data_IF_948779568592
#
_entry.id   IF_948779568592
#
_cell.length_a   1.000
_cell.length_b   1.000
_cell.length_c   1.000
_cell.angle_alpha   90.00
_cell.angle_beta   90.00
_cell.angle_gamma   90.00
#
_symmetry.space_group_name_H-M   'P 1'
#
loop_
_entity.id
_entity.type
_entity.pdbx_description
1 polymer ?
#
# COMPACT_ATOMS: atom_id res chain seq x y z
N UNK A 1 1.76 2.65 12.67
CA UNK A 1 2.68 1.84 11.57
C UNK A 1 3.10 0.77 12.29
N UNK A 2 3.97 -0.65 11.46
CA UNK A 2 4.68 -1.64 11.96
C UNK A 2 5.66 -0.90 10.24
N UNK A 3 7.29 -1.83 10.40
CA UNK A 3 7.94 -2.01 8.84
C UNK A 3 7.75 -1.80 7.84
N UNK A 4 6.43 -2.61 7.58
CA UNK A 4 5.39 -3.20 6.23
C UNK A 4 3.98 -2.42 6.12
N UNK A 5 3.37 -2.45 7.68
CA UNK A 5 1.73 -2.53 7.51
C UNK A 5 1.65 -0.98 8.28
N UNK A 6 0.19 -0.86 7.83
CA UNK A 6 -0.46 0.35 8.73
C UNK A 6 -1.79 -0.47 9.20
N UNK A 7 -2.06 0.07 10.49
CA UNK A 7 -2.77 -0.12 11.64
C UNK A 7 -3.82 0.85 11.97
N UNK A 8 -5.08 0.44 12.22
CA UNK A 8 -6.09 1.66 12.74
C UNK A 8 -6.55 1.09 14.19
N UNK A 9 -6.19 1.48 15.27
CA UNK A 9 -6.48 1.43 16.69
C UNK A 9 -8.26 1.74 17.05
N UNK A 10 -8.91 0.62 17.23
CA UNK A 10 -10.29 0.83 17.95
C UNK A 10 -10.04 1.65 19.17
N UNK A 11 -10.54 2.59 18.96
CA UNK A 11 -11.11 3.49 20.40
C UNK A 11 -12.68 2.50 21.05
N UNK A 12 -13.01 1.59 20.92
CA UNK A 12 -13.59 0.72 21.80
C UNK A 12 -13.54 -0.47 22.84
N UNK A 13 -12.60 -1.27 21.91
CA UNK A 13 -12.06 -2.39 22.48
C UNK A 13 -10.42 -2.55 22.45
N UNK A 14 -9.85 -1.21 21.86
CA UNK A 14 -8.32 -1.24 21.44
C UNK A 14 -7.55 -2.45 20.89
N UNK A 15 -8.39 -3.07 20.13
CA UNK A 15 -7.99 -3.95 18.93
C UNK A 15 -7.06 -3.05 17.86
N UNK A 16 -6.51 -4.10 16.99
CA UNK A 16 -5.73 -3.18 15.82
C UNK A 16 -6.26 -4.15 14.68
N UNK A 17 -6.92 -3.29 13.51
CA UNK A 17 -7.05 -3.99 12.47
C UNK A 17 -6.27 -3.19 11.50
N UNK A 18 -5.50 -4.09 10.22
CA UNK A 18 -4.43 -3.55 9.31
C UNK A 18 -5.50 -2.79 8.57
N UNK A 19 -4.44 -2.07 7.91
CA UNK A 19 -5.77 -1.13 7.11
C UNK A 19 -4.34 -0.40 5.39
N UNK A 20 -3.76 -1.66 5.71
CA UNK A 20 -3.40 -1.35 4.45
C UNK A 20 -3.94 -1.97 3.30
N UNK A 21 -3.50 -1.29 1.79
CA UNK A 21 -4.26 -2.25 0.93
C UNK A 21 -4.91 -3.55 1.30
N UNK A 22 -6.28 -4.32 1.58
CA UNK A 22 -6.99 -5.10 2.31
C UNK A 22 -7.91 -5.13 1.27
N UNK A 23 -7.32 -6.49 0.42
CA UNK A 23 -8.27 -7.44 -0.55
C UNK A 23 -9.05 -8.56 0.18
N UNK A 24 -10.61 -8.86 0.12
CA UNK A 24 -10.93 -10.15 -0.07
C UNK A 24 -10.72 -10.73 -1.12
N UNK A 25 -9.88 -11.65 -1.18
CA UNK A 25 -9.97 -12.86 -2.53
C UNK A 25 -11.61 -13.57 -2.69
N UNK A 26 -11.51 -13.51 -3.93
CA UNK A 26 -12.83 -14.35 -4.33
C UNK A 26 -12.26 -15.97 -4.48
N UNK A 27 -10.90 -16.37 -5.06
CA UNK A 27 -10.91 -17.25 -5.10
C UNK A 27 -8.82 -17.58 -5.38
N UNK A 28 -8.65 -18.33 -4.80
CA UNK A 28 -7.07 -18.77 -5.55
C UNK A 28 -7.40 -20.18 -6.53
N UNK A 29 -7.12 -20.38 -7.42
CA UNK A 29 -6.93 -21.25 -8.38
C UNK A 29 -6.16 -22.78 -7.99
N UNK A 30 -6.82 -23.81 -8.33
CA UNK A 30 -5.56 -25.13 -7.92
C UNK A 30 -5.21 -25.57 -9.53
N UNK A 31 -4.17 -24.15 -9.86
CA UNK A 31 -3.63 -24.46 -11.02
C UNK A 31 -2.28 -24.12 -11.05
N UNK A 32 -1.21 -24.26 -12.49
CA UNK A 32 -0.10 -23.91 -12.57
C UNK A 32 -0.04 -22.97 -13.83
N UNK A 33 0.23 -22.32 -14.04
CA UNK A 33 0.22 -21.15 -12.46
C UNK A 33 -0.72 -21.01 -11.66
N UNK A 34 -0.96 -20.67 -10.55
CA UNK A 34 -1.97 -20.11 -9.53
C UNK A 34 -2.58 -18.51 -9.72
N UNK A 35 -3.76 -18.58 -10.24
CA UNK A 35 -4.61 -17.43 -10.37
C UNK A 35 -5.19 -16.95 -9.01
N UNK A 36 -4.64 -15.79 -8.56
CA UNK A 36 -5.67 -14.83 -7.74
C UNK A 36 -6.70 -14.21 -8.22
N UNK A 37 -8.19 -14.60 -8.29
CA UNK A 37 -9.28 -14.02 -8.52
C UNK A 37 -9.75 -12.50 -7.41
N UNK A 38 -9.74 -11.14 -7.51
CA UNK A 38 -10.40 -10.69 -7.16
C UNK A 38 -11.15 -9.49 -7.92
N UNK A 39 -12.24 -8.76 -8.40
CA UNK A 39 -12.76 -7.68 -8.98
C UNK A 39 -12.56 -6.63 -8.29
N UNK A 40 -12.10 -5.72 -9.56
CA UNK A 40 -11.53 -4.26 -9.38
C UNK A 40 -9.90 -4.49 -8.31
N UNK A 41 -9.46 -5.34 -8.22
CA UNK A 41 -8.05 -5.00 -7.39
C UNK A 41 -7.07 -3.92 -7.38
N UNK A 42 -6.67 -3.19 -6.75
CA UNK A 42 -5.29 -2.22 -6.52
C UNK A 42 -4.24 -2.21 -7.17
N UNK A 43 -4.01 -3.99 -6.85
CA UNK A 43 -2.47 -4.21 -7.00
C UNK A 43 -1.67 -3.95 -8.57
N UNK A 44 -0.85 -3.45 -8.92
CA UNK A 44 0.50 -3.59 -9.69
C UNK A 44 1.81 -4.39 -9.77
N UNK A 45 1.87 -4.44 -11.04
CA UNK A 45 3.50 -5.46 -10.88
C UNK A 45 4.55 -4.73 -10.33
N UNK A 46 5.21 -6.21 -9.16
CA UNK A 46 5.60 -5.15 -8.59
C UNK A 46 5.31 -5.42 -6.93
N UNK A 47 3.64 -5.28 -6.55
CA UNK A 47 3.33 -4.95 -5.16
C UNK A 47 3.81 -6.01 -4.65
N UNK A 48 4.50 -5.89 -3.28
CA UNK A 48 4.29 -7.05 -2.09
C UNK A 48 3.15 -7.57 -1.54
N UNK A 49 2.80 -9.04 -1.08
CA UNK A 49 1.67 -9.07 -1.11
C UNK A 49 1.34 -10.31 0.20
N UNK A 50 0.60 -10.22 1.10
CA UNK A 50 0.78 -11.62 2.25
C UNK A 50 -0.72 -12.27 2.96
N UNK A 51 -1.05 -13.46 1.98
CA UNK A 51 -2.07 -14.25 2.39
C UNK A 51 -2.29 -13.97 3.81
N UNK A 52 -3.87 -14.16 4.08
CA UNK A 52 -4.24 -14.93 5.36
C UNK A 52 -5.38 -15.71 5.31
N UNK A 53 -5.74 -16.61 5.97
CA UNK A 53 -6.91 -17.44 5.63
C UNK A 53 -7.33 -17.57 6.92
N UNK A 54 -8.95 -18.07 6.82
CA UNK A 54 -9.47 -18.23 8.30
C UNK A 54 -9.88 -19.93 8.04
N UNK A 55 -8.80 -20.61 7.25
CA UNK A 55 -8.90 -21.81 7.58
C UNK A 55 -7.27 -22.30 6.94
N UNK A 56 -7.01 -23.02 5.72
CA UNK A 56 -6.00 -23.08 5.20
C UNK A 56 -5.66 -22.55 3.78
N UNK A 57 -4.30 -21.99 3.11
CA UNK A 57 -4.37 -21.90 2.19
C UNK A 57 -4.02 -22.89 1.12
N UNK A 58 -4.21 -22.83 -0.46
CA UNK A 58 -3.80 -23.48 -1.34
C UNK A 58 -1.93 -24.02 -1.30
N UNK A 59 -2.03 -25.13 -1.42
CA UNK A 59 -0.23 -25.84 -1.23
C UNK A 59 -0.08 -24.88 -2.48
N UNK A 60 1.17 -24.38 -2.03
CA UNK A 60 2.20 -23.64 -2.57
C UNK A 60 2.20 -22.27 -1.78
N UNK A 61 1.30 -21.63 -1.13
CA UNK A 61 1.24 -20.81 -0.35
C UNK A 61 1.24 -20.41 0.95
N UNK A 62 1.85 -20.18 2.05
CA UNK A 62 1.98 -19.77 3.28
C UNK A 62 1.53 -18.84 3.87
N UNK A 63 0.96 -18.72 4.58
CA UNK A 63 0.42 -17.66 5.41
C UNK A 63 1.32 -16.61 5.68
N UNK A 64 1.04 -15.34 5.74
CA UNK A 64 2.16 -14.12 6.39
C UNK A 64 3.65 -14.63 6.06
N UNK A 65 3.64 -14.87 4.52
CA UNK A 65 4.90 -14.84 3.74
C UNK A 65 4.51 -14.20 2.83
N UNK A 66 5.84 -13.27 2.23
CA UNK A 66 5.70 -12.08 1.22
C UNK A 66 6.01 -12.92 -0.04
N UNK A 67 4.99 -12.18 -0.70
CA UNK A 67 4.57 -12.87 -2.48
C UNK A 67 4.86 -11.40 -3.26
N UNK A 68 5.65 -11.44 -4.07
CA UNK A 68 5.16 -10.37 -5.24
C UNK A 68 4.33 -10.36 -6.54
N UNK A 69 3.51 -9.58 -6.87
CA UNK A 69 2.60 -9.58 -8.11
C UNK A 69 3.26 -9.16 -9.45
N UNK A 70 2.97 -10.59 -10.20
CA UNK A 70 3.82 -10.58 -11.36
C UNK A 70 3.21 -9.69 -12.64
N UNK A 71 4.02 -9.74 -13.29
CA UNK A 71 3.08 -8.69 -14.38
C UNK A 71 2.48 -9.95 -15.24
N UNK A 72 2.73 -11.41 -15.59
CA UNK A 72 1.56 -12.37 -16.18
C UNK A 72 1.04 -12.32 -15.75
N UNK A 73 -0.05 -12.48 -16.40
CA UNK A 73 -2.06 -12.79 -15.46
C UNK A 73 -2.04 -11.96 -14.73
N UNK A 74 -1.68 -10.54 -15.13
CA UNK A 74 -2.16 -9.48 -14.04
C UNK A 74 -3.04 -8.96 -15.39
N UNK A 75 -4.75 -8.47 -14.49
CA UNK A 75 -6.04 -7.90 -15.47
C UNK A 75 -6.31 -7.17 -14.14
N UNK A 76 -7.13 -6.58 -14.50
CA UNK A 76 -8.06 -5.95 -13.42
C UNK A 76 -9.05 -6.59 -12.22
N UNK A 77 -9.09 -7.73 -12.83
CA UNK A 77 -9.68 -8.83 -11.90
C UNK A 77 -9.35 -10.02 -11.46
N UNK A 78 -8.15 -10.49 -11.47
CA UNK A 78 -6.80 -11.50 -11.61
C UNK A 78 -5.23 -10.80 -11.33
N UNK A 79 -4.65 -11.45 -10.52
CA UNK A 79 -3.16 -11.75 -10.88
C UNK A 79 -2.39 -12.77 -10.06
N UNK A 80 -1.05 -12.62 -10.49
CA UNK A 80 -0.15 -14.11 -10.18
C UNK A 80 0.76 -13.57 -9.36
N UNK A 81 0.98 -14.07 -8.22
CA UNK A 81 2.30 -13.92 -7.58
C UNK A 81 3.42 -14.97 -7.53
N UNK A 82 4.60 -14.39 -7.28
CA UNK A 82 6.12 -15.15 -6.83
C UNK A 82 6.65 -15.29 -5.96
N UNK A 83 7.74 -15.93 -5.73
CA UNK A 83 8.18 -15.69 -4.68
C UNK A 83 9.43 -14.72 -4.38
N UNK A 84 9.70 -14.44 -4.96
CA UNK A 84 10.84 -12.81 -5.56
C UNK A 84 10.11 -12.09 -6.74
N UNK A 85 10.74 -10.81 -6.91
CA UNK A 85 10.78 -9.67 -7.25
C UNK A 85 10.79 -10.56 -8.65
N UNK A 86 10.20 -10.12 -10.01
CA UNK A 86 10.06 -10.69 -11.02
C UNK A 86 10.39 -12.07 -11.41
N UNK A 87 10.37 -12.96 -10.06
CA UNK A 87 10.06 -14.49 -10.38
C UNK A 87 9.67 -15.43 -10.87
N UNK A 88 9.39 -16.50 -11.04
CA UNK A 88 8.41 -17.56 -11.56
C UNK A 88 7.11 -17.19 -11.06
N UNK A 89 6.05 -17.41 -11.53
CA UNK A 89 4.49 -17.60 -10.46
C UNK A 89 4.50 -19.16 -9.97
N UNK A 90 4.06 -18.62 -8.62
CA UNK A 90 3.52 -19.88 -7.86
C UNK A 90 3.13 -20.82 -8.31
N UNK A 91 2.92 -21.83 -7.86
CA UNK A 91 1.70 -22.64 -8.86
C UNK A 91 1.22 -23.85 -7.50
N UNK A 92 0.14 -23.91 -7.50
CA UNK A 92 -0.74 -24.26 -6.37
C UNK A 92 -1.23 -25.76 -6.53
N UNK A 93 -1.43 -26.91 -5.83
CA UNK A 93 -1.96 -28.26 -5.53
C UNK A 93 -2.81 -29.07 -4.66
N UNK A 94 -3.80 -27.67 -4.32
CA UNK A 94 -4.65 -28.11 -3.66
C UNK A 94 -5.85 -26.52 -3.71
N UNK A 95 -6.56 -26.93 -3.48
CA UNK A 95 -7.65 -25.19 -3.46
C UNK A 95 -7.74 -24.70 -1.50
N UNK A 96 -7.01 -25.04 -0.84
CA UNK A 96 -7.22 -24.60 0.30
C UNK A 96 -8.45 -24.79 0.94
N UNK A 97 -8.97 -24.12 1.96
CA UNK A 97 -10.42 -24.32 2.94
C UNK A 97 -10.36 -22.57 3.40
N UNK A 98 -11.62 -22.46 3.76
CA UNK A 98 -11.89 -21.57 4.77
C UNK A 98 -12.10 -19.97 3.55
N UNK A 99 -12.07 -18.41 3.78
CA UNK A 99 -12.10 -17.21 3.35
C UNK A 99 -10.94 -17.03 3.72
N UNK A 100 -10.14 -16.65 2.11
CA UNK A 100 -9.17 -16.27 1.84
C UNK A 100 -9.11 -14.73 1.95
N UNK A 101 -7.96 -13.47 2.00
CA UNK A 101 -7.07 -12.32 1.93
C UNK A 101 -6.31 -11.93 1.95
N UNK A 102 -6.24 -11.09 0.99
CA UNK A 102 -4.71 -10.87 0.39
C UNK A 102 -4.61 -9.47 1.01
N UNK A 103 -3.02 -9.19 1.15
CA UNK A 103 -3.31 -7.85 2.55
C UNK A 103 -1.46 -6.88 1.32
N UNK A 104 -1.65 -5.88 0.72
CA UNK A 104 -0.53 -5.02 0.57
C UNK A 104 0.72 -4.73 1.61
N UNK A 105 1.61 -5.39 1.56
CA UNK A 105 2.73 -4.64 2.44
C UNK A 105 3.71 -3.59 1.77
N UNK A 106 3.71 -2.61 2.50
CA UNK A 106 5.17 -1.69 1.75
C UNK A 106 6.82 -2.33 2.09
N UNK A 107 7.29 -1.54 1.64
CA UNK A 107 8.86 -1.63 1.62
C UNK A 107 8.95 -1.85 3.11
N UNK A 108 9.92 -2.66 3.79
CA UNK A 108 10.43 -2.31 4.60
C UNK A 108 11.45 -1.38 5.20
N UNK A 109 11.13 -1.05 6.26
CA UNK A 109 11.76 -0.03 6.47
C UNK A 109 13.28 -0.10 7.16
N UNK A 110 13.97 1.09 7.02
CA UNK A 110 15.09 1.08 7.63
C UNK A 110 15.13 1.39 9.29
N UNK A 111 16.18 0.66 9.63
CA UNK A 111 16.02 0.62 11.00
C UNK A 111 15.83 2.31 12.09
N UNK A 112 16.14 2.90 11.30
CA UNK A 112 15.82 4.65 11.47
C UNK A 112 14.93 5.36 10.74
N UNK A 113 14.19 4.45 9.97
CA UNK A 113 12.73 5.25 9.06
C UNK A 113 11.47 4.81 10.03
N UNK A 114 10.52 5.78 10.02
CA UNK A 114 9.39 5.21 10.65
C UNK A 114 7.92 6.18 9.61
N UNK A 115 7.00 5.34 9.75
CA UNK A 115 5.77 5.91 9.08
C UNK A 115 5.49 7.61 10.00
N UNK A 116 5.29 8.42 9.35
CA UNK A 116 4.77 9.80 9.85
C UNK A 116 3.52 9.98 9.05
N UNK A 117 2.64 10.67 10.10
CA UNK A 117 1.44 11.32 9.83
C UNK A 117 1.04 12.49 9.73
N UNK A 118 0.08 13.03 9.19
CA UNK A 118 -0.61 14.14 8.98
C UNK A 118 -2.08 14.16 8.35
N UNK A 119 -2.59 15.23 9.14
CA UNK A 119 -3.64 14.68 9.08
C UNK A 119 -4.70 16.49 8.05
N UNK A 120 -5.37 16.01 7.16
CA UNK A 120 -5.73 17.07 6.08
C UNK A 120 -7.28 17.09 6.12
N UNK A 121 -8.20 17.71 7.01
CA UNK A 121 -9.70 17.51 6.95
C UNK A 121 -9.60 16.11 7.34
N UNK A 122 -10.54 15.24 6.44
CA UNK A 122 -11.06 14.40 6.50
C UNK A 122 -9.74 13.01 6.13
N UNK A 123 -8.61 13.46 5.57
CA UNK A 123 -7.64 13.00 4.87
C UNK A 123 -6.89 12.33 5.93
N UNK A 124 -6.18 11.10 6.35
CA UNK A 124 -5.01 10.91 6.83
C UNK A 124 -4.00 10.60 5.84
N UNK A 125 -3.05 11.41 5.82
CA UNK A 125 -1.40 10.84 5.08
C UNK A 125 -0.81 10.00 5.96
N UNK A 126 0.04 9.08 5.74
CA UNK A 126 0.92 8.24 5.97
C UNK A 126 2.14 8.36 5.06
N UNK A 127 2.96 8.87 5.35
CA UNK A 127 4.72 8.34 4.53
C UNK A 127 5.50 7.98 5.47
N UNK A 128 6.50 7.37 4.57
CA UNK A 128 8.14 6.80 4.99
C UNK A 128 8.83 7.22 3.66
N UNK A 129 10.00 6.84 3.77
CA UNK A 129 10.92 7.16 2.31
C UNK A 129 10.93 6.02 0.89
N UNK A 130 10.70 4.85 1.58
CA UNK A 130 10.56 3.55 0.50
C UNK A 130 9.24 3.44 -0.10
N UNK A 131 8.02 4.20 0.07
CA UNK A 131 6.75 3.94 -0.34
C UNK A 131 6.50 5.26 -0.64
N UNK A 132 5.56 5.10 -1.90
CA UNK A 132 4.80 6.19 -2.03
C UNK A 132 3.19 6.72 -0.99
N UNK A 133 3.35 7.87 -0.92
CA UNK A 133 2.70 8.95 -0.22
C UNK A 133 1.00 7.78 0.22
N UNK A 134 0.56 7.63 1.15
CA UNK A 134 -0.45 6.94 1.28
C UNK A 134 -1.47 7.97 1.97
N UNK A 135 -2.85 7.35 1.48
CA UNK A 135 -3.54 8.16 2.26
C UNK A 135 -4.83 7.48 2.76
N UNK A 136 -5.86 8.12 3.60
CA UNK A 136 -7.35 7.11 3.82
C UNK A 136 -7.99 8.19 4.27
N UNK A 137 -9.19 8.41 3.92
CA UNK A 137 -10.23 9.31 4.04
C UNK A 137 -10.94 8.73 5.11
N UNK A 138 -11.15 9.37 5.93
CA UNK A 138 -11.91 9.15 8.02
C UNK A 138 -13.13 8.58 7.41
N UNK A 139 -13.63 9.03 6.40
CA UNK A 139 -15.54 9.07 6.23
C UNK A 139 -16.27 8.27 5.12
N UNK A 140 -14.95 7.82 4.67
CA UNK A 140 -15.10 6.29 3.00
C UNK A 140 -14.17 5.49 3.04
N UNK A 141 -13.35 5.60 3.90
CA UNK A 141 -11.54 4.69 3.31
C UNK A 141 -11.98 3.30 4.81
N UNK A 142 -12.04 2.00 4.01
CA UNK A 142 -11.91 0.87 4.92
C UNK A 142 -10.20 0.64 4.62
N UNK A 143 -9.67 1.04 4.00
CA UNK A 143 -7.65 1.06 3.96
C UNK A 143 -7.59 2.50 3.21
N UNK A 144 -5.66 2.32 3.46
CA UNK A 144 -5.05 3.51 3.16
C UNK A 144 -4.75 3.02 1.35
N UNK A 145 -4.61 3.59 0.45
CA UNK A 145 -4.45 3.78 -0.97
C UNK A 145 -3.26 5.03 -1.26
N UNK A 146 -2.41 4.73 -2.47
CA UNK A 146 -1.58 5.42 -2.51
C UNK A 146 -2.34 6.86 -2.99
N UNK A 147 -1.63 8.02 -2.80
CA UNK A 147 -1.91 8.99 -2.94
C UNK A 147 -1.89 9.63 -4.92
N UNK A 148 -2.98 10.12 -5.27
CA UNK A 148 -2.76 10.37 -6.57
C UNK A 148 -2.05 11.84 -6.71
N UNK A 149 -1.80 11.74 -7.87
CA UNK A 149 -1.06 13.45 -8.72
C UNK A 149 0.59 12.81 -8.38
N UNK A 150 1.12 11.94 -8.24
CA UNK A 150 3.08 11.22 -7.97
C UNK A 150 3.20 12.67 -6.97
N UNK A 151 3.56 12.12 -5.62
CA UNK A 151 3.62 12.75 -4.74
C UNK A 151 5.53 12.35 -4.78
N UNK A 152 6.42 13.31 -4.29
CA UNK A 152 7.56 12.85 -4.01
C UNK A 152 7.28 11.87 -3.03
N UNK A 153 8.41 10.85 -3.08
CA UNK A 153 8.42 9.60 -1.57
C UNK A 153 9.81 10.90 -0.84
N UNK A 154 9.14 10.38 0.62
CA UNK A 154 9.75 11.50 1.47
C UNK A 154 9.60 10.57 2.81
N UNK A 155 10.68 11.33 3.73
CA UNK A 155 10.68 10.48 5.28
C UNK A 155 9.67 11.57 6.33
N UNK A 156 9.10 12.87 6.09
CA UNK A 156 8.51 13.87 6.78
C UNK A 156 7.30 14.13 5.89
N UNK A 157 6.29 14.67 6.57
CA UNK A 157 4.87 14.85 6.38
C UNK A 157 4.30 16.03 7.65
N UNK A 158 4.31 16.93 6.87
CA UNK A 158 3.41 18.01 7.96
C UNK A 158 1.87 18.95 6.77
N UNK A 159 1.18 19.06 7.88
CA UNK A 159 -0.11 20.11 7.15
C UNK A 159 0.54 21.23 7.63
N UNK A 160 0.64 22.86 6.71
CA UNK A 160 1.34 24.03 6.72
C UNK A 160 0.25 24.99 6.31
N UNK A 161 -0.44 25.21 7.21
CA UNK A 161 -1.94 26.35 6.66
C UNK A 161 -2.71 25.04 5.57
N UNK A 162 -2.72 25.62 4.52
CA UNK A 162 -3.57 25.02 3.29
C UNK A 162 -2.54 23.58 2.48
N UNK A 163 -1.76 23.56 2.82
CA UNK A 163 -0.64 22.81 1.74
C UNK A 163 -0.15 21.43 2.57
N UNK A 164 -0.12 20.41 1.98
CA UNK A 164 0.69 19.22 2.68
C UNK A 164 2.02 19.44 2.21
N UNK A 165 2.66 19.11 3.23
CA UNK A 165 4.38 18.98 3.21
C UNK A 165 5.23 18.62 3.02
N UNK A 166 6.08 17.85 2.12
CA UNK A 166 6.83 17.03 2.12
C UNK A 166 8.41 17.40 2.32
N UNK A 167 9.07 16.35 3.19
CA UNK A 167 10.44 16.80 3.39
C UNK A 167 11.44 15.69 3.88
N UNK A 168 13.11 15.60 3.46
CA UNK A 168 13.05 14.45 3.70
C UNK A 168 13.61 13.54 2.53
N UNK A 169 13.00 14.49 1.20
CA UNK A 169 12.91 13.60 0.02
C UNK A 169 13.38 12.40 -0.29
N UNK A 170 13.38 10.97 -1.32
CA UNK A 170 13.70 9.84 -1.43
C UNK A 170 15.05 11.00 -2.86
N UNK A 171 14.66 11.03 -3.29
CA UNK A 171 15.53 11.85 -4.69
C UNK A 171 16.74 13.10 -4.40
N UNK A 172 15.89 14.11 -3.31
CA UNK A 172 16.89 15.24 -2.66
C UNK A 172 16.56 15.27 -1.26
N UNK A 173 17.35 14.71 -0.26
CA UNK A 173 17.55 14.94 1.34
C UNK A 173 16.81 16.32 1.48
N UNK A 174 17.33 17.23 0.71
CA UNK A 174 17.59 18.92 1.52
C UNK A 174 16.48 19.56 1.05
N UNK A 175 15.45 18.76 -0.10
CA UNK A 175 14.51 19.72 -0.71
C UNK A 175 12.95 19.60 0.21
N UNK A 176 12.37 20.55 0.42
CA UNK A 176 11.20 20.62 0.59
C UNK A 176 10.17 21.11 -0.02
N UNK A 177 8.88 19.54 -0.25
CA UNK A 177 8.08 20.06 -1.83
C UNK A 177 6.57 20.16 -0.79
N UNK A 178 5.43 21.12 -1.76
CA UNK A 178 4.52 21.41 -0.90
C UNK A 178 3.07 21.07 -1.88
N UNK A 179 2.23 20.10 -1.74
CA UNK A 179 1.41 20.29 -2.67
C UNK A 179 0.16 21.72 -3.28
N UNK A 180 -0.09 21.12 -4.18
CA UNK A 180 -1.37 22.40 -4.60
C UNK A 180 -2.29 23.00 -2.99
N UNK A 181 -2.61 24.52 -3.43
CA UNK A 181 -3.18 25.05 -2.10
C UNK A 181 -4.63 24.29 -1.91
N UNK A 182 -4.82 23.35 -0.87
CA UNK A 182 -6.23 22.96 -0.78
C UNK A 182 -6.25 21.64 -1.19
N UNK A 183 -4.93 21.08 -2.35
CA UNK A 183 -5.16 20.32 -3.32
C UNK A 183 -4.02 19.24 -3.01
N UNK A 184 -4.35 18.43 -2.14
CA UNK A 184 -3.24 17.81 -1.68
C UNK A 184 -2.81 16.01 -3.00
N UNK A 185 -3.64 16.71 -3.97
CA UNK A 185 -3.30 15.41 -5.29
C UNK A 185 -2.49 16.54 -6.28
N UNK A 186 -2.36 17.87 -5.85
CA UNK A 186 -1.59 18.46 -6.95
C UNK A 186 0.22 18.70 -6.56
N UNK A 187 1.15 17.89 -7.41
CA UNK A 187 2.15 17.80 -7.10
C UNK A 187 2.92 18.78 -8.23
N UNK A 188 2.26 19.62 -9.22
CA UNK A 188 3.30 19.58 -10.69
C UNK A 188 3.80 21.08 -9.81
N UNK A 189 5.11 21.40 -10.18
CA UNK A 189 5.53 22.42 -9.51
C UNK A 189 5.03 23.40 -10.33
N UNK A 190 4.62 24.75 -9.81
CA UNK A 190 3.99 25.94 -10.26
C UNK A 190 2.21 25.72 -10.55
N UNK A 191 1.77 24.64 -10.70
CA UNK A 191 0.35 24.39 -10.76
C UNK A 191 -0.23 24.27 -9.09
N UNK A 192 -1.03 25.11 -8.97
CA UNK A 192 -2.44 26.06 -7.89
C UNK A 192 -0.84 25.93 -6.61
N UNK A 193 -0.55 26.61 -6.89
CA UNK A 193 0.94 27.23 -5.84
C UNK A 193 1.59 25.51 -5.26
N UNK A 194 1.80 24.95 -5.81
CA UNK A 194 2.79 23.81 -5.43
C UNK A 194 4.00 24.12 -5.94
N UNK A 195 4.78 24.12 -5.44
CA UNK A 195 6.25 24.38 -5.47
C UNK A 195 7.33 23.62 -4.57
N UNK A 196 8.46 24.05 -4.60
CA UNK A 196 9.59 22.86 -3.75
C UNK A 196 10.39 24.59 -3.17
N UNK A 197 11.19 23.95 -2.21
CA UNK A 197 12.64 25.03 -1.90
C UNK A 197 13.93 23.97 -1.58
N UNK A 198 14.64 24.23 -2.45
CA UNK A 198 16.31 23.33 -1.95
C UNK A 198 16.92 24.22 -0.28
#
# INVERSE_FOLDING_TARGET
GTSDRLWLASNTDYSWTPVSKVVAVTSISNASPAVVSYTSHPFVAGDKVVFSTSGSLPTGLTVGTVYYVISAGLTANAFEVSATSGGAAINTSSAGSGTHSVTSTYSTLSSDAQWQFAQFGNLVFATQKNAVLQVYNLASSSAFADCAGTPPQASYISVVGRFLVLSGLLDNPFRIQWSGLNATTTWTIGVNSSDFQD
#
